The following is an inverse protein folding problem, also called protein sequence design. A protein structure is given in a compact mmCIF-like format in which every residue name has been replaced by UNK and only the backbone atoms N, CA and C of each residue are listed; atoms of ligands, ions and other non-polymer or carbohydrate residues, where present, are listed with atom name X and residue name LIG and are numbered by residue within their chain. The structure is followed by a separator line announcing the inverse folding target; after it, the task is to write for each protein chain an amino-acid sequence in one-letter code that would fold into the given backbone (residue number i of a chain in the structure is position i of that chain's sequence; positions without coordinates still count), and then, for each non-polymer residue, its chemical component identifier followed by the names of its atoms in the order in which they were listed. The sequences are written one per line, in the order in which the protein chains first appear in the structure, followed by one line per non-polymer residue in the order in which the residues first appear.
data_IF_409739389661
#
_entry.id   IF_409739389661
#
_cell.length_a   1.000
_cell.length_b   1.000
_cell.length_c   1.000
_cell.angle_alpha   90.00
_cell.angle_beta   90.00
_cell.angle_gamma   90.00
#
_symmetry.space_group_name_H-M   'P 1'
#
loop_
_entity.id
_entity.type
_entity.pdbx_description
1 polymer ?
#
# COMPACT_ATOMS: atom_id res chain seq x y z
N UNK A 1 -2.21 -4.42 18.28
CA UNK A 1 -1.88 -4.69 16.83
C UNK A 1 -2.61 -3.38 16.26
N UNK A 2 -1.90 -2.17 15.47
CA UNK A 2 -2.93 -0.89 15.15
C UNK A 2 -3.43 -0.97 13.59
N UNK A 3 -4.01 -0.33 13.11
CA UNK A 3 -5.08 0.16 11.41
C UNK A 3 -4.06 0.68 11.14
N UNK A 4 -3.99 -0.06 9.73
CA UNK A 4 -3.09 1.02 8.78
C UNK A 4 -4.18 1.83 8.28
N UNK A 5 -3.79 3.14 7.78
CA UNK A 5 -4.24 4.14 7.47
C UNK A 5 -4.57 4.48 5.90
N UNK A 6 -5.97 4.34 5.75
CA UNK A 6 -5.95 4.26 3.79
C UNK A 6 -6.65 5.36 3.04
N UNK A 7 -6.13 6.47 2.99
CA UNK A 7 -6.83 7.43 2.11
C UNK A 7 -6.83 7.62 0.44
N UNK A 8 -7.41 6.29 -0.02
CA UNK A 8 -7.75 6.45 -1.13
C UNK A 8 -9.32 6.19 -1.63
N UNK A 9 -9.69 7.07 -2.59
CA UNK A 9 -10.93 7.66 -2.86
C UNK A 9 -11.51 6.90 -3.82
N UNK A 10 -10.87 5.84 -4.40
CA UNK A 10 -12.05 4.72 -5.28
C UNK A 10 -12.36 3.79 -4.16
N UNK A 11 -13.41 3.47 -3.95
CA UNK A 11 -13.74 2.31 -3.47
C UNK A 11 -13.15 0.71 -3.59
N UNK A 12 -13.16 0.75 -5.02
CA UNK A 12 -12.71 -0.88 -5.77
C UNK A 12 -11.35 -0.93 -5.03
N UNK A 13 -10.34 0.10 -5.57
CA UNK A 13 -8.75 0.14 -4.81
C UNK A 13 -8.56 -0.04 -3.71
N UNK A 14 -9.49 0.96 -2.75
CA UNK A 14 -9.80 0.91 -1.11
C UNK A 14 -10.26 -0.60 -0.79
N UNK A 15 -10.61 -1.08 -1.37
CA UNK A 15 -11.11 -2.49 -0.84
C UNK A 15 -9.95 -3.25 -1.14
N UNK A 16 -9.25 -3.52 -2.10
CA UNK A 16 -8.32 -4.65 -2.30
C UNK A 16 -6.89 -4.24 -1.55
N UNK A 17 -7.10 -3.26 -1.40
CA UNK A 17 -5.80 -2.11 0.09
C UNK A 17 -6.67 -2.87 1.17
N UNK A 18 -7.71 -2.63 1.49
CA UNK A 18 -8.31 -2.66 3.07
C UNK A 18 -7.87 -4.45 3.43
N UNK A 19 -8.43 -4.90 1.97
CA UNK A 19 -8.36 -6.65 2.22
C UNK A 19 -6.83 -7.38 2.78
N UNK A 20 -5.67 -6.52 1.88
CA UNK A 20 -4.27 -7.22 1.91
C UNK A 20 -3.90 -6.21 3.37
N UNK A 21 -3.68 -4.94 3.63
CA UNK A 21 -3.48 -4.58 5.24
C UNK A 21 -4.04 -5.02 6.42
N UNK A 22 -5.85 -4.93 6.34
CA UNK A 22 -6.01 -5.41 7.52
C UNK A 22 -5.93 -7.15 8.14
N UNK A 23 -5.23 -7.92 6.64
CA UNK A 23 -4.93 -9.11 6.98
C UNK A 23 -4.04 -9.43 8.18
N UNK A 24 -4.74 -10.42 8.71
CA UNK A 24 -3.41 -11.01 10.05
C UNK A 24 -2.18 -11.16 9.65
N UNK A 25 -2.42 -12.03 8.67
CA UNK A 25 -0.45 -12.31 8.04
C UNK A 25 0.19 -11.33 7.47
N UNK A 26 -0.59 -9.95 6.95
CA UNK A 26 0.19 -8.90 6.53
C UNK A 26 0.58 -8.60 7.62
N UNK A 27 -0.30 -8.10 8.96
CA UNK A 27 0.21 -7.46 10.05
C UNK A 27 1.45 -8.26 10.81
N UNK A 28 1.00 -8.93 10.60
CA UNK A 28 2.43 -9.98 11.26
C UNK A 28 4.05 -9.87 10.55
N UNK A 29 3.68 -9.97 9.55
CA UNK A 29 4.71 -9.43 8.68
C UNK A 29 5.41 -8.28 8.54
N UNK A 30 4.66 -7.49 8.51
CA UNK A 30 5.22 -5.83 8.13
C UNK A 30 5.99 -5.52 9.84
N UNK A 31 4.98 -6.30 11.13
CA UNK A 31 6.00 -6.08 12.19
C UNK A 31 7.30 -6.58 12.47
N UNK A 32 7.56 -8.23 11.76
CA UNK A 32 8.72 -8.61 11.67
C UNK A 32 9.71 -7.74 10.57
N UNK A 33 9.37 -7.31 9.58
CA UNK A 33 10.10 -6.30 8.61
C UNK A 33 10.43 -5.10 9.43
N UNK A 34 9.42 -4.62 10.31
CA UNK A 34 9.88 -3.12 10.56
C UNK A 34 10.87 -3.19 11.76
N UNK A 35 10.54 -4.57 12.35
CA UNK A 35 11.59 -4.93 13.04
C UNK A 35 13.27 -5.34 12.59
N UNK A 36 13.15 -6.13 11.58
CA UNK A 36 14.19 -6.10 11.32
C UNK A 36 15.11 -4.86 10.16
N UNK A 37 14.14 -4.27 9.84
CA UNK A 37 14.93 -3.08 9.54
C UNK A 37 14.85 -1.56 10.48
N UNK A 38 14.96 -1.89 11.93
CA UNK A 38 14.98 -0.72 12.67
C UNK A 38 13.86 0.09 12.87
N UNK A 39 12.89 -0.23 11.97
CA UNK A 39 11.85 0.60 11.64
C UNK A 39 10.38 0.57 13.18
N UNK A 40 11.18 1.79 14.19
CA UNK A 40 10.30 1.23 15.69
C UNK A 40 8.97 2.14 15.39
N UNK A 41 9.25 3.76 14.93
CA UNK A 41 7.93 4.13 14.50
C UNK A 41 7.83 4.77 13.19
N UNK A 42 6.72 5.10 12.52
CA UNK A 42 6.01 4.99 11.54
C UNK A 42 6.93 6.54 10.84
N UNK A 43 7.33 6.92 9.65
CA UNK A 43 8.01 7.82 9.28
C UNK A 43 6.90 9.11 9.06
N UNK A 44 7.56 10.51 8.84
CA UNK A 44 6.28 11.15 8.81
C UNK A 44 6.61 11.94 6.99
N UNK A 45 7.38 11.34 6.22
CA UNK A 45 8.31 11.88 5.07
C UNK A 45 9.00 10.64 4.55
N UNK A 46 9.25 10.71 3.00
CA UNK A 46 9.96 9.91 2.17
C UNK A 46 11.17 10.04 2.70
N UNK A 47 11.99 11.48 3.27
CA UNK A 47 13.35 11.48 3.05
C UNK A 47 14.01 10.75 4.32
N UNK A 48 13.01 10.89 5.81
CA UNK A 48 13.09 10.20 6.69
C UNK A 48 13.69 8.76 6.75
N UNK A 49 12.88 7.86 5.80
CA UNK A 49 13.35 6.87 5.36
C UNK A 49 14.92 6.73 4.66
N UNK A 50 15.65 7.38 3.83
CA UNK A 50 16.27 7.46 3.55
C UNK A 50 17.46 7.74 4.71
N UNK A 51 17.37 8.98 5.29
CA UNK A 51 18.11 9.39 6.36
C UNK A 51 18.38 8.45 7.39
N UNK A 52 17.39 7.26 7.53
CA UNK A 52 16.96 5.75 8.42
C UNK A 52 18.07 5.35 7.73
N UNK A 53 17.93 4.92 6.94
CA UNK A 53 19.15 4.09 5.91
C UNK A 53 20.61 4.94 5.75
N UNK A 54 21.01 5.61 5.85
CA UNK A 54 22.39 6.32 6.01
C UNK A 54 22.74 6.09 6.90
N UNK A 55 21.98 6.35 8.35
CA UNK A 55 22.25 5.93 9.66
C UNK A 55 22.49 4.32 9.68
N UNK A 56 21.94 3.46 9.33
CA UNK A 56 22.03 2.23 9.35
C UNK A 56 23.23 1.36 8.69
N UNK A 57 23.09 1.94 7.73
CA UNK A 57 24.94 2.06 7.29
C UNK A 57 25.98 2.60 7.63
N UNK A 58 25.98 3.22 8.55
CA UNK A 58 26.86 3.59 9.36
C UNK A 58 27.09 5.10 9.06
N UNK A 59 26.69 6.13 8.28
CA UNK A 59 27.17 7.18 8.04
C UNK A 59 26.53 8.45 9.22
N UNK A 60 27.87 9.61 9.24
CA UNK A 60 26.88 10.70 9.51
C UNK A 60 26.05 11.12 8.98
N UNK A 61 24.65 11.90 9.32
CA UNK A 61 24.20 12.44 8.35
C UNK A 61 24.68 13.75 8.02
N UNK A 62 25.11 14.32 8.75
CA UNK A 62 25.50 15.97 8.11
C UNK A 62 26.58 15.85 7.72
N UNK A 63 27.71 15.06 8.15
CA UNK A 63 28.56 15.05 6.71
C UNK A 63 28.30 14.66 5.63
N UNK A 64 27.06 13.60 5.79
CA UNK A 64 26.72 12.54 4.07
C UNK A 64 26.05 13.55 3.65
N UNK A 65 25.16 14.43 3.95
CA UNK A 65 24.12 15.73 3.53
C UNK A 65 25.15 16.83 2.85
N UNK A 66 26.34 16.91 3.96
CA UNK A 66 27.41 18.15 3.20
C UNK A 66 28.37 17.46 1.96
N UNK A 67 28.34 16.50 1.92
CA UNK A 67 29.49 15.85 0.97
C UNK A 67 28.52 15.75 -0.35
N UNK A 68 26.99 14.95 -0.02
CA UNK A 68 26.45 15.09 -1.51
C UNK A 68 25.59 16.57 -1.73
N UNK A 69 25.86 17.91 -1.46
CA UNK A 69 25.88 19.44 -1.80
C UNK A 69 27.02 19.55 -2.77
N UNK A 70 28.32 18.87 -2.64
CA UNK A 70 29.56 19.20 -3.32
C UNK A 70 29.10 19.03 -4.67
N UNK A 71 29.13 19.81 -5.51
CA UNK A 71 29.04 19.82 -7.04
C UNK A 71 30.30 19.28 -7.80
N UNK A 72 30.16 18.53 -8.94
CA UNK A 72 31.08 18.00 -9.91
C UNK A 72 31.91 19.64 -10.08
N UNK A 73 33.01 19.53 -10.54
CA UNK A 73 34.08 20.98 -10.64
C UNK A 73 33.58 21.77 -9.20
N UNK A 74 33.27 22.03 -8.34
CA UNK A 74 33.68 22.60 -6.86
C UNK A 74 35.03 22.38 -6.88
N UNK A 75 35.51 23.49 -6.31
CA UNK A 75 36.83 23.68 -5.32
C UNK A 75 37.29 22.11 -4.30
N UNK A 76 35.93 21.94 -3.64
CA UNK A 76 35.88 20.83 -2.69
C UNK A 76 35.44 19.14 -2.91
N UNK A 77 35.57 19.44 -4.71
CA UNK A 77 35.34 18.11 -5.10
C UNK A 77 36.50 16.80 -4.83
N UNK A 78 38.03 17.36 -4.65
CA UNK A 78 39.21 16.61 -4.00
C UNK A 78 38.73 15.76 -2.76
N UNK A 79 38.18 16.73 -2.04
CA UNK A 79 37.37 16.59 -0.64
C UNK A 79 36.38 15.44 -0.51
N UNK A 80 35.43 15.38 -1.53
CA UNK A 80 33.82 14.51 -1.86
C UNK A 80 34.56 13.36 -2.35
N UNK A 81 36.04 13.26 -3.25
CA UNK A 81 36.18 11.71 -4.12
C UNK A 81 37.08 11.62 -3.40
N UNK A 82 37.82 11.85 -1.97
CA UNK A 82 38.90 11.30 -1.18
C UNK A 82 37.27 10.29 0.15
N UNK A 83 36.61 11.72 0.27
CA UNK A 83 35.54 10.52 1.46
C UNK A 83 34.64 9.64 0.20
N UNK A 84 34.02 9.90 -0.64
CA UNK A 84 33.58 8.77 -0.98
C UNK A 84 34.71 7.27 -1.51
N UNK A 85 35.40 7.43 -1.50
CA UNK A 85 36.80 6.35 -1.47
C UNK A 85 37.11 5.69 0.01
N UNK A 86 36.80 6.82 0.86
CA UNK A 86 36.59 5.81 2.63
C UNK A 86 35.53 5.63 3.06
N UNK A 87 34.38 6.26 2.10
CA UNK A 87 33.27 5.03 2.78
C UNK A 87 32.31 4.04 2.12
N UNK A 88 33.42 3.62 0.64
CA UNK A 88 32.91 2.37 -0.20
C UNK A 88 32.19 1.79 1.01
N UNK A 89 32.59 0.79 2.24
CA UNK A 89 32.00 0.50 2.76
C UNK A 89 30.71 0.61 3.34
N UNK A 90 30.19 1.65 3.59
CA UNK A 90 28.99 2.45 4.06
C UNK A 90 27.81 2.37 2.83
N UNK A 91 28.24 2.80 1.84
CA UNK A 91 27.41 2.61 0.48
C UNK A 91 27.18 1.06 0.31
N UNK A 92 28.42 0.35 0.16
CA UNK A 92 27.89 -1.33 -0.22
C UNK A 92 27.04 -1.55 0.75
N UNK A 93 26.70 -1.27 2.14
CA UNK A 93 25.58 -1.66 3.81
C UNK A 93 24.24 -0.62 2.98
N UNK A 94 24.15 0.54 2.94
CA UNK A 94 23.32 1.02 2.59
C UNK A 94 22.51 0.52 1.26
N UNK A 95 23.27 0.27 -0.03
CA UNK A 95 22.50 -0.46 -0.79
C UNK A 95 22.21 -1.89 -0.36
N UNK A 96 22.84 -2.51 0.17
CA UNK A 96 22.59 -3.71 0.70
C UNK A 96 20.85 -3.86 1.61
N UNK A 97 21.00 -2.49 2.65
CA UNK A 97 19.87 -2.48 3.27
C UNK A 97 18.58 -2.36 2.22
N UNK A 98 18.56 -0.95 1.47
CA UNK A 98 17.55 -0.78 0.48
C UNK A 98 17.36 -1.97 -0.16
N UNK A 99 18.02 -3.09 -1.19
CA UNK A 99 18.06 -4.03 -1.67
C UNK A 99 17.04 -5.04 -0.75
N UNK A 100 17.68 -4.86 0.36
CA UNK A 100 16.86 -6.18 1.45
C UNK A 100 15.59 -5.60 1.68
N UNK A 101 15.35 -4.88 1.67
CA UNK A 101 13.88 -4.20 2.39
C UNK A 101 13.23 -4.29 0.86
N UNK A 102 13.20 -3.72 -0.23
CA UNK A 102 12.40 -4.03 -1.38
C UNK A 102 12.57 -5.54 -1.74
N UNK A 103 13.47 -6.44 -1.39
CA UNK A 103 13.16 -8.01 -1.13
C UNK A 103 12.64 -8.20 -0.39
N UNK A 104 12.29 -7.73 1.05
CA UNK A 104 10.96 -8.09 1.71
C UNK A 104 9.41 -7.64 1.26
N UNK A 105 9.66 -6.26 0.61
CA UNK A 105 8.38 -5.96 0.17
C UNK A 105 8.03 -7.19 -1.02
N UNK A 106 8.63 -7.43 -2.02
CA UNK A 106 8.32 -8.08 -3.31
C UNK A 106 7.82 -9.66 -2.03
N UNK A 107 8.75 -9.98 -1.49
CA UNK A 107 8.50 -11.67 -0.96
C UNK A 107 6.74 -11.55 -0.26
N UNK A 108 6.52 -10.32 0.75
CA UNK A 108 5.31 -9.92 1.08
C UNK A 108 4.68 -10.09 -0.25
N UNK A 109 4.46 -9.13 -1.06
CA UNK A 109 3.68 -9.18 -2.43
C UNK A 109 2.82 -10.72 -2.93
N UNK A 110 4.60 -11.21 -3.29
CA UNK A 110 4.21 -12.96 -3.50
C UNK A 110 3.32 -13.78 -2.69
N UNK A 111 3.89 -13.64 -1.44
CA UNK A 111 3.26 -14.77 -0.36
C UNK A 111 1.44 -14.16 -0.69
N UNK A 112 1.33 -13.19 -0.76
CA UNK A 112 -0.30 -12.46 -0.82
C UNK A 112 -1.06 -12.74 -2.62
N UNK A 113 -0.04 -13.12 -3.17
CA UNK A 113 -0.39 -12.99 -4.63
C UNK A 113 -0.78 -11.28 -5.53
N UNK A 114 -0.46 -10.44 -4.74
CA UNK A 114 -1.05 -9.15 -5.16
C UNK A 114 -0.14 -9.12 -6.62
N UNK A 115 -0.54 -7.95 -7.08
CA UNK A 115 -0.03 -7.35 -8.47
C UNK A 115 1.44 -6.65 -7.83
N UNK A 116 2.15 -6.52 -8.93
CA UNK A 116 3.23 -5.66 -8.89
C UNK A 116 3.07 -3.94 -7.96
N UNK A 117 1.71 -3.40 -8.61
CA UNK A 117 1.35 -2.44 -8.25
C UNK A 117 1.47 -2.50 -6.74
N UNK A 118 1.06 -3.51 -6.18
CA UNK A 118 1.04 -3.40 -4.05
C UNK A 118 2.35 -3.22 -4.19
N UNK A 119 3.08 -3.53 -4.51
CA UNK A 119 4.88 -2.68 -3.95
C UNK A 119 4.81 -1.60 -2.88
N UNK A 120 4.40 -0.87 -4.00
CA UNK A 120 4.00 0.92 -3.49
C UNK A 120 2.97 0.37 -2.28
N UNK A 121 1.64 -0.22 -2.10
CA UNK A 121 0.89 -0.50 -0.88
C UNK A 121 1.65 -1.00 0.47
N UNK A 122 2.42 -1.85 0.05
CA UNK A 122 3.12 -2.65 1.07
C UNK A 122 4.14 -1.74 1.81
N UNK A 123 4.82 -1.10 0.64
CA UNK A 123 6.19 -0.10 1.21
C UNK A 123 5.53 1.02 2.16
N UNK A 124 4.18 1.75 1.65
CA UNK A 124 4.05 2.82 2.35
C UNK A 124 3.60 2.39 3.64
N UNK A 125 2.83 0.69 3.74
CA UNK A 125 1.93 0.30 5.22
C UNK A 125 3.69 0.21 5.68
N UNK A 126 4.42 -0.29 5.29
CA UNK A 126 5.79 -0.50 6.30
C UNK A 126 6.25 0.64 6.84
N UNK A 127 6.42 2.03 6.08
CA UNK A 127 7.34 3.08 6.64
C UNK A 127 6.27 4.10 6.79
N UNK A 128 5.06 3.87 6.66
CA UNK A 128 4.03 5.45 6.98
C UNK A 128 2.81 4.55 7.52
N UNK A 129 2.81 3.28 7.89
CA UNK A 129 1.96 2.68 8.39
C UNK A 129 0.24 3.47 7.94
N UNK A 130 0.61 3.80 6.93
CA UNK A 130 -0.64 4.75 6.06
C UNK A 130 -0.47 4.54 4.23
N UNK A 131 -1.48 4.02 3.75
CA UNK A 131 -1.45 4.72 2.15
C UNK A 131 -2.22 5.81 1.74
N UNK A 132 -1.91 6.55 1.13
CA UNK A 132 -2.42 7.85 0.82
C UNK A 132 -2.26 7.89 -1.27
N UNK A 133 -1.28 6.89 -1.66
CA UNK A 133 -1.15 7.18 -3.61
C UNK A 133 -0.87 5.74 -3.48
N UNK A 134 -1.73 5.24 -4.66
CA UNK A 134 -1.98 4.22 -5.23
C UNK A 134 -2.58 4.47 -7.25
N UNK A 135 -1.26 3.96 -7.70
CA UNK A 135 -1.47 4.00 -8.74
C UNK A 135 -1.73 2.70 -9.66
N UNK A 136 -2.94 3.03 -10.32
CA UNK A 136 -3.81 1.89 -11.08
C UNK A 136 -2.64 1.66 -11.92
N UNK A 137 -1.73 2.40 -12.78
CA UNK A 137 -1.13 2.38 -13.98
C UNK A 137 0.58 2.89 -13.63
N UNK A 138 1.13 1.87 -13.99
CA UNK A 138 2.94 1.98 -13.95
C UNK A 138 3.35 2.09 -15.35
N UNK A 139 4.28 3.34 -15.49
CA UNK A 139 4.56 3.73 -16.55
C UNK A 139 6.29 2.90 -16.37
N UNK A 140 6.49 1.92 -17.21
CA UNK A 140 7.76 1.13 -16.88
C UNK A 140 8.46 1.44 -18.26
N UNK A 141 9.46 2.80 -17.93
CA UNK A 141 10.43 2.82 -18.92
C UNK A 141 11.40 1.88 -18.77
N UNK A 142 11.61 1.20 -19.82
CA UNK A 142 12.50 0.02 -20.21
C UNK A 142 13.74 0.95 -20.44
N UNK A 143 14.71 1.68 -19.72
CA UNK A 143 16.33 2.49 -19.82
C UNK A 143 16.81 1.07 -19.32
N UNK A 144 17.47 0.77 -20.14
CA UNK A 144 18.45 -0.64 -19.76
C UNK A 144 19.83 -0.02 -18.72
N UNK A 145 19.54 0.91 -17.43
CA UNK A 145 20.36 1.13 -16.96
C UNK A 145 20.14 1.86 -15.21
N UNK A 146 18.97 1.11 -15.16
CA UNK A 146 19.23 1.27 -13.54
C UNK A 146 19.35 -0.27 -12.76
N UNK A 147 20.68 -0.26 -12.07
CA UNK A 147 20.96 -1.49 -11.33
C UNK A 147 20.05 -2.56 -10.14
N UNK A 148 18.86 -1.36 -10.02
CA UNK A 148 17.96 -1.82 -8.91
C UNK A 148 16.72 -3.01 -9.13
N UNK A 149 16.55 -2.96 -10.80
CA UNK A 149 15.05 -3.95 -11.02
C UNK A 149 15.62 -5.23 -11.35
N UNK A 150 15.71 -6.71 -9.95
CA UNK A 150 16.17 -7.65 -10.00
C UNK A 150 15.06 -8.48 -10.23
N UNK A 151 13.61 -7.27 -11.04
CA UNK A 151 12.54 -8.35 -11.53
C UNK A 151 12.17 -8.82 -12.76
N UNK A 152 12.94 -9.29 -13.43
CA UNK A 152 12.89 -9.36 -14.98
C UNK A 152 11.62 -10.57 -14.78
N UNK A 153 11.09 -11.29 -14.12
CA UNK A 153 10.07 -12.15 -14.05
C UNK A 153 8.36 -12.00 -13.25
N UNK A 154 8.45 -10.76 -13.22
CA UNK A 154 7.23 -10.21 -12.86
C UNK A 154 6.68 -9.52 -14.40
N UNK A 155 5.86 -9.82 -14.54
CA UNK A 155 5.29 -9.30 -16.22
C UNK A 155 4.37 -7.73 -15.95
N UNK A 156 5.51 -6.81 -16.68
CA UNK A 156 4.80 -5.74 -16.65
C UNK A 156 4.58 -4.91 -18.07
N UNK A 157 2.95 -5.20 -18.10
CA UNK A 157 2.19 -4.59 -19.63
C UNK A 157 3.48 -3.26 -19.70
N UNK A 158 3.65 -3.23 -20.71
CA UNK A 158 4.52 -1.55 -21.04
C UNK A 158 4.04 -1.46 -22.34
N UNK A 159 3.30 -0.02 -23.06
CA UNK A 159 3.36 0.04 -24.20
C UNK A 159 4.39 1.07 -24.82
N UNK A 160 5.15 0.55 -25.28
CA UNK A 160 6.37 0.68 -26.16
C UNK A 160 6.15 2.14 -27.52
N UNK A 161 6.44 3.21 -26.95
CA UNK A 161 6.32 4.20 -28.41
C UNK A 161 7.69 4.57 -28.88
N UNK A 162 7.89 4.68 -30.16
CA UNK A 162 8.56 5.20 -30.95
C UNK A 162 8.77 6.28 -31.49
N UNK A 163 9.57 6.78 -32.03
CA UNK A 163 9.64 8.16 -32.58
C UNK A 163 8.38 8.12 -33.62
N UNK A 164 8.25 7.35 -34.17
CA UNK A 164 7.40 6.70 -35.52
C UNK A 164 5.48 6.49 -34.96
N UNK A 165 5.55 6.54 -33.95
CA UNK A 165 4.06 6.08 -33.41
C UNK A 165 3.61 6.95 -33.11
N UNK A 166 2.09 6.58 -34.55
CA UNK A 166 1.26 7.39 -34.35
C UNK A 166 0.54 7.58 -32.68
N UNK A 167 -0.95 8.06 -32.21
CA UNK A 167 -1.62 8.44 -31.48
C UNK A 167 -2.87 7.42 -31.33
N UNK A 168 -2.91 7.16 -33.11
CA UNK A 168 -3.71 5.67 -32.83
C UNK A 168 -3.16 4.41 -32.59
N UNK A 169 -1.56 4.72 -32.85
CA UNK A 169 -0.82 3.15 -32.78
C UNK A 169 -1.19 3.15 -30.99
N UNK A 170 -0.76 3.77 -29.98
CA UNK A 170 -0.58 4.29 -29.21
C UNK A 170 -2.46 3.49 -28.20
N UNK A 171 -3.34 4.09 -28.53
CA UNK A 171 -4.76 4.07 -28.36
C UNK A 171 -4.69 2.56 -28.94
N UNK A 172 -4.46 1.75 -30.10
CA UNK A 172 -5.10 0.21 -30.46
C UNK A 172 -3.95 -0.71 -29.71
N UNK A 173 -2.82 -0.64 -29.13
CA UNK A 173 -2.29 -0.98 -28.08
C UNK A 173 -2.63 -0.70 -27.48
N UNK A 174 -2.93 0.43 -26.42
CA UNK A 174 -3.69 0.18 -25.19
C UNK A 174 -5.19 -0.20 -25.23
N UNK A 175 -5.87 -0.21 -26.33
CA UNK A 175 -6.94 -1.09 -25.89
C UNK A 175 -6.73 -2.37 -26.03
N UNK A 176 -5.27 -3.67 -26.92
CA UNK A 176 -5.12 -4.55 -26.92
C UNK A 176 -4.54 -5.07 -25.74
N UNK A 177 -4.07 -3.92 -24.71
CA UNK A 177 -3.25 -3.85 -23.06
C UNK A 177 -4.45 -4.37 -22.45
N UNK A 178 -5.65 -3.80 -22.82
CA UNK A 178 -6.67 -4.02 -21.58
C UNK A 178 -6.87 -5.27 -22.04
N UNK A 179 -7.11 -6.22 -23.02
CA UNK A 179 -7.47 -7.59 -22.81
C UNK A 179 -6.38 -8.68 -22.20
N UNK A 180 -5.46 -8.31 -22.51
CA UNK A 180 -3.91 -8.87 -21.84
C UNK A 180 -4.07 -8.52 -20.24
N UNK A 181 -4.86 -7.62 -19.80
CA UNK A 181 -4.75 -7.14 -18.53
C UNK A 181 -5.76 -8.03 -18.04
N UNK A 182 -6.53 -8.99 -18.61
CA UNK A 182 -7.48 -10.05 -17.99
C UNK A 182 -6.70 -11.38 -17.52
N UNK A 183 -5.53 -11.00 -18.72
CA UNK A 183 -4.79 -12.56 -18.47
C UNK A 183 -3.66 -12.65 -16.95
N UNK A 184 -3.34 -11.41 -16.81
CA UNK A 184 -2.21 -11.10 -15.63
C UNK A 184 -3.34 -10.65 -14.28
N UNK A 185 -4.42 -10.33 -14.21
CA UNK A 185 -4.82 -9.85 -13.30
C UNK A 185 -5.63 -11.14 -12.30
N UNK A 186 -5.61 -12.42 -12.78
CA UNK A 186 -5.86 -13.48 -12.69
C UNK A 186 -4.77 -13.83 -11.20
N UNK A 187 -3.40 -12.98 -10.65
CA UNK A 187 -3.10 -13.06 -9.78
C UNK A 187 -3.71 -12.68 -8.32
N UNK A 188 -4.71 -11.22 -8.72
CA UNK A 188 -5.49 -10.54 -7.67
C UNK A 188 -6.43 -11.13 -7.01
N UNK A 189 -6.40 -11.98 -5.83
CA UNK A 189 -7.12 -12.95 -5.06
C UNK A 189 -8.81 -11.87 -5.17
N UNK A 190 -8.74 -10.68 -5.65
CA UNK A 190 -9.96 -9.83 -5.20
C UNK A 190 -10.80 -9.58 -6.57
N UNK A 191 -10.33 -9.35 -8.24
CA UNK A 191 -10.54 -8.79 -9.12
C UNK A 191 -11.86 -9.47 -9.63
N UNK A 192 -12.09 -10.72 -9.11
CA UNK A 192 -13.34 -11.29 -9.60
C UNK A 192 -14.27 -12.03 -8.38
N UNK A 193 -14.07 -11.16 -7.27
CA UNK A 193 -14.77 -11.94 -5.83
C UNK A 193 -15.80 -10.45 -5.27
N UNK A 194 -15.10 -9.66 -5.69
CA UNK A 194 -16.07 -8.52 -4.77
C UNK A 194 -16.88 -7.86 -5.64
N UNK A 195 -18.43 -8.10 -4.74
CA UNK A 195 -19.42 -7.92 -4.70
C UNK A 195 -19.77 -6.42 -4.76
N UNK A 196 -20.97 -5.94 -5.66
CA UNK A 196 -20.45 -4.14 -5.71
C UNK A 196 -21.19 -4.10 -3.89
N UNK A 197 -21.76 -4.73 -3.25
CA UNK A 197 -22.12 -4.14 -2.13
C UNK A 197 -21.01 -4.30 -1.30
N UNK A 198 -20.15 -5.57 -1.15
CA UNK A 198 -18.98 -5.09 -0.64
C UNK A 198 -18.29 -4.08 -0.75
N UNK A 199 -17.99 -3.60 -2.24
CA UNK A 199 -17.21 -2.10 -2.48
C UNK A 199 -17.49 -0.91 -2.01
N UNK A 200 -19.02 -0.38 -2.27
CA UNK A 200 -19.90 0.51 -1.65
C UNK A 200 -19.76 0.33 -0.52
N UNK A 201 -20.13 -0.69 0.25
CA UNK A 201 -19.94 -0.22 2.03
C UNK A 201 -18.77 -0.56 2.46
N UNK A 202 -17.58 -0.73 2.14
CA UNK A 202 -16.19 -0.94 2.10
C UNK A 202 -15.67 -0.32 3.46
N UNK A 203 -15.82 1.07 3.66
CA UNK A 203 -15.31 1.50 4.71
C UNK A 203 -15.83 1.11 5.78
N UNK A 204 -17.54 1.49 5.96
CA UNK A 204 -18.16 1.24 7.44
C UNK A 204 -17.79 -0.05 7.48
N UNK A 205 -17.61 -1.02 6.74
CA UNK A 205 -17.66 -2.58 6.89
C UNK A 205 -16.87 -2.85 7.34
N UNK A 206 -15.27 -2.00 7.61
CA UNK A 206 -13.78 -2.17 7.82
C UNK A 206 -13.67 -1.54 9.11
N UNK A 207 -14.75 -0.02 9.24
CA UNK A 207 -14.74 0.76 10.32
C UNK A 207 -15.50 -0.39 11.82
N UNK A 208 -16.30 -0.66 11.45
CA UNK A 208 -17.04 -1.78 12.51
C UNK A 208 -16.15 -2.93 12.55
N UNK A 209 -15.81 -3.49 11.71
CA UNK A 209 -14.74 -5.13 11.85
C UNK A 209 -13.38 -4.03 12.87
N UNK A 210 -13.05 -3.35 12.78
CA UNK A 210 -11.56 -2.56 13.86
C UNK A 210 -12.22 -2.46 15.00
N UNK A 211 -13.40 -1.89 15.03
CA UNK A 211 -14.17 -1.20 16.34
C UNK A 211 -14.48 -2.66 17.15
N UNK A 212 -15.00 -3.67 16.76
CA UNK A 212 -14.87 -4.98 17.14
C UNK A 212 -13.83 -5.82 17.77
N UNK A 213 -12.76 -5.48 16.72
CA UNK A 213 -11.57 -6.33 17.52
C UNK A 213 -10.66 -5.43 18.49
N UNK A 214 -11.43 -4.30 18.80
CA UNK A 214 -10.91 -3.45 19.85
C UNK A 214 -11.85 -3.93 20.97
N UNK A 215 -12.72 -4.69 20.81
CA UNK A 215 -13.17 -5.15 21.90
C UNK A 215 -14.72 -4.48 21.94
N UNK A 216 -15.03 -3.59 21.44
CA UNK A 216 -16.38 -3.24 21.11
C UNK A 216 -17.30 -4.27 20.87
N UNK A 217 -18.22 -4.27 21.88
CA UNK A 217 -19.88 -4.70 21.71
C UNK A 217 -20.77 -4.77 20.15
N UNK A 218 -21.41 -5.33 19.14
CA UNK A 218 -22.10 -5.04 18.33
C UNK A 218 -22.63 -3.92 18.74
N UNK A 219 -23.98 -4.25 19.45
CA UNK A 219 -24.87 -3.25 20.22
C UNK A 219 -23.75 -1.85 20.64
N UNK A 220 -22.88 -1.40 21.24
CA UNK A 220 -22.39 -0.72 20.92
C UNK A 220 -21.62 0.12 19.88
N UNK A 221 -21.27 -0.56 18.88
CA UNK A 221 -20.65 -0.12 17.50
C UNK A 221 -22.35 0.26 17.24
N UNK A 222 -23.39 -0.56 17.18
CA UNK A 222 -24.58 0.56 16.45
C UNK A 222 -24.82 1.60 17.10
N UNK A 223 -25.02 1.88 18.09
CA UNK A 223 -25.65 3.01 18.98
C UNK A 223 -24.48 4.20 18.37
N UNK A 224 -23.18 4.11 18.29
CA UNK A 224 -22.72 4.99 18.45
C UNK A 224 -22.29 5.49 16.77
N UNK A 225 -23.02 4.81 15.83
CA UNK A 225 -23.08 4.72 14.86
C UNK A 225 -24.18 5.37 13.81
N UNK A 226 -25.60 5.11 14.98
CA UNK A 226 -27.04 5.55 14.89
C UNK A 226 -26.97 7.35 15.84
N UNK A 227 -25.84 7.30 16.54
CA UNK A 227 -25.47 8.56 17.11
C UNK A 227 -24.98 9.55 16.10
N UNK A 228 -24.44 9.12 15.14
CA UNK A 228 -23.86 10.26 13.99
C UNK A 228 -25.08 11.17 13.21
N UNK A 229 -25.69 10.13 13.37
CA UNK A 229 -27.20 11.04 12.84
C UNK A 229 -27.81 11.68 13.84
N UNK A 230 -27.69 13.33 13.31
CA UNK A 230 -28.60 14.09 14.44
C UNK A 230 -29.57 13.83 14.65
N UNK A 231 -30.89 13.24 13.87
CA UNK A 231 -32.43 12.80 13.59
C UNK A 231 -32.38 12.13 14.94
N UNK A 232 -31.49 10.72 14.72
CA UNK A 232 -31.64 9.56 15.53
C UNK A 232 -30.93 10.24 16.84
N UNK A 233 -30.21 10.60 16.96
CA UNK A 233 -29.64 11.37 18.68
C UNK A 233 -30.92 12.69 18.93
N UNK A 234 -31.56 13.24 18.40
CA UNK A 234 -32.61 13.98 18.77
C UNK A 234 -33.63 12.99 18.61
N UNK A 235 -33.90 12.21 18.57
CA UNK A 235 -35.36 11.21 18.55
C UNK A 235 -36.15 11.37 17.59
N UNK A 236 -36.03 12.28 16.96
CA UNK A 236 -36.52 13.15 15.48
C UNK A 236 -36.68 11.84 14.65
N UNK A 237 -37.83 12.01 13.63
CA UNK A 237 -37.76 11.20 12.11
C UNK A 237 -37.05 11.92 11.33
N UNK A 238 -36.57 11.50 10.02
CA UNK A 238 -35.98 12.42 8.78
C UNK A 238 -36.91 12.87 8.21
N UNK A 239 -36.65 14.29 7.65
CA UNK A 239 -37.62 15.19 6.90
C UNK A 239 -37.55 14.37 5.05
N UNK A 240 -38.83 14.07 5.04
CA UNK A 240 -39.33 13.54 3.72
C UNK A 240 -38.96 12.01 3.11
N UNK A 241 -38.99 11.10 4.51
CA UNK A 241 -38.69 9.82 4.17
C UNK A 241 -36.97 9.14 3.68
N UNK A 242 -36.01 10.23 3.81
CA UNK A 242 -35.22 10.22 3.19
C UNK A 242 -34.11 9.20 3.99
N UNK A 243 -33.80 7.87 3.20
CA UNK A 243 -32.97 7.02 4.49
C UNK A 243 -31.44 7.73 4.79
N UNK A 244 -31.29 8.01 5.43
CA UNK A 244 -30.05 8.53 5.83
C UNK A 244 -28.82 6.97 5.78
N UNK A 245 -27.53 6.67 6.05
CA UNK A 245 -26.60 5.93 6.05
C UNK A 245 -26.07 5.43 7.12
N UNK A 246 -26.80 6.67 8.14
CA UNK A 246 -26.16 6.23 9.75
C UNK A 246 -27.95 6.02 10.52
N UNK A 247 -28.75 5.75 9.89
CA UNK A 247 -30.05 5.23 10.36
C UNK A 247 -30.93 4.64 9.95
N UNK A 248 -30.41 3.87 8.65
CA UNK A 248 -31.02 2.65 7.69
C UNK A 248 -30.60 1.64 8.23
N UNK A 249 -29.80 1.65 9.16
CA UNK A 249 -29.30 -0.33 10.14
C UNK A 249 -30.89 -0.20 11.48
N UNK A 250 -31.54 -1.13 10.82
CA UNK A 250 -32.43 -1.46 11.56
C UNK A 250 -32.28 -2.60 12.83
N UNK A 251 -31.20 -3.46 12.68
CA UNK A 251 -31.06 -4.29 13.95
C UNK A 251 -29.37 -4.84 14.53
N UNK A 252 -28.89 -5.07 15.18
CA UNK A 252 -27.69 -5.38 15.13
C UNK A 252 -27.25 -6.80 13.98
N UNK A 253 -27.71 -7.74 13.72
CA UNK A 253 -27.63 -8.64 12.77
C UNK A 253 -27.13 -8.23 11.55
N UNK A 254 -27.61 -6.96 11.39
CA UNK A 254 -26.82 -6.76 9.86
C UNK A 254 -25.63 -6.04 9.94
N UNK A 255 -25.14 -5.50 10.82
CA UNK A 255 -23.66 -5.00 11.44
C UNK A 255 -22.68 -6.30 11.07
N UNK A 256 -23.57 -7.39 12.38
CA UNK A 256 -22.95 -8.86 12.41
C UNK A 256 -22.50 -9.51 11.21
N UNK A 257 -24.00 -9.29 9.96
CA UNK A 257 -23.46 -9.89 8.74
C UNK A 257 -22.30 -9.45 8.25
N UNK A 258 -22.27 -7.65 8.25
CA UNK A 258 -21.09 -6.96 7.63
C UNK A 258 -19.90 -7.74 7.63
N UNK A 259 -19.86 -7.76 9.19
CA UNK A 259 -18.34 -7.70 9.72
C UNK A 259 -18.38 -9.13 9.48
N UNK A 260 -18.85 -10.20 9.76
CA UNK A 260 -18.68 -11.36 9.35
C UNK A 260 -18.13 -11.30 7.54
N UNK A 261 -19.10 -11.31 6.59
CA UNK A 261 -18.88 -11.02 5.18
C UNK A 261 -17.10 -10.41 4.91
N UNK A 262 -16.86 -9.19 5.78
CA UNK A 262 -15.83 -8.54 5.45
C UNK A 262 -14.67 -9.40 6.11
N UNK A 263 -14.63 -10.10 7.43
CA UNK A 263 -13.72 -11.15 7.65
C UNK A 263 -13.83 -12.06 6.61
N UNK A 264 -14.88 -13.10 6.21
CA UNK A 264 -14.49 -13.73 5.38
C UNK A 264 -13.74 -13.45 4.09
N UNK A 265 -14.14 -12.14 3.35
CA UNK A 265 -13.33 -11.67 2.37
C UNK A 265 -11.42 -11.50 2.58
N UNK A 266 -10.93 -10.92 3.77
CA UNK A 266 -9.72 -10.81 4.41
C UNK A 266 -9.26 -12.40 4.41
N UNK A 267 -9.98 -13.43 4.21
CA UNK A 267 -9.56 -14.74 4.25
C UNK A 267 -9.45 -15.54 3.11
N UNK A 268 -9.75 -14.60 2.03
CA UNK A 268 -9.78 -14.85 0.22
C UNK A 268 -7.95 -14.24 0.13
N UNK A 269 -7.61 -13.51 0.99
CA UNK A 269 -6.15 -12.95 0.99
C UNK A 269 -5.11 -13.60 1.83
N UNK A 270 -5.60 -15.14 2.34
CA UNK A 270 -4.97 -15.37 3.26
C UNK A 270 -3.71 -16.35 2.24
N UNK A 271 -2.14 -16.47 2.54
CA UNK A 271 -1.10 -17.30 1.62
C UNK A 271 -1.69 -18.30 1.55
N UNK A 272 -2.01 -18.98 0.44
CA UNK A 272 -1.86 -20.13 0.16
C UNK A 272 -0.23 -20.81 0.52
N UNK A 273 -0.25 -21.63 1.50
CA UNK A 273 1.08 -22.48 1.77
C UNK A 273 0.72 -23.29 0.69
N UNK A 274 1.51 -23.02 -0.34
CA UNK A 274 1.59 -24.22 -1.19
C UNK A 274 2.71 -25.48 -0.80
N UNK A 275 1.88 -26.70 -0.54
CA UNK A 275 2.15 -27.94 -0.04
C UNK A 275 3.07 -28.05 -1.44
#
# INVERSE_FOLDING_TARGET
MKQIQIDITDKRVYAQIAFLVDSPTFLDLIEKVRSKFEIVTPFTSGNSWHDHVIRLAGYDLDEYWSMEKIEPDSKDWDRKSDWLKSTEQNFIKMTAIEKGFMDAVVKIRKLHHYPVLFDSVIRQSLLFHRVTDFKTAMAVMTYNNLPFSTNEDDPILAIVVTPSSSKEDVLAAFEESKNMKTQYEFTNPLESKLDNDTVTNIERNRAWHWEQYLGKTYKKILVDWNNKCSYFKAGEEHPNGKTCEYCSLENQNMLERAVARYRHNLQLVIPKTDI
#
